data_IF_014215932170
#
_entry.id   IF_014215932170
#
_cell.length_a   1.000
_cell.length_b   1.000
_cell.length_c   1.000
_cell.angle_alpha   90.00
_cell.angle_beta   90.00
_cell.angle_gamma   90.00
#
_symmetry.space_group_name_H-M   'P 1'
#
loop_
_entity.id
_entity.type
_entity.pdbx_description
1 polymer ?
#
# COMPACT_ATOMS: atom_id res chain seq x y z
N UNK A 1 9.02 -7.17 20.10
CA UNK A 1 8.60 -7.55 19.24
C UNK A 1 7.60 -6.69 18.36
N UNK A 2 8.41 -6.53 17.48
CA UNK A 2 8.38 -5.58 16.33
C UNK A 2 6.64 -5.27 15.16
N UNK A 3 5.59 -4.80 15.59
CA UNK A 3 4.60 -4.80 15.09
C UNK A 3 4.56 -4.60 13.19
N UNK A 4 4.21 -5.51 12.50
CA UNK A 4 4.07 -5.46 11.13
C UNK A 4 2.84 -5.89 10.16
N UNK A 5 2.48 -4.66 9.85
CA UNK A 5 0.63 -4.64 9.04
C UNK A 5 0.55 -5.37 7.98
N UNK A 6 2.15 -5.78 7.18
CA UNK A 6 1.98 -6.40 6.16
C UNK A 6 1.87 -8.38 6.41
N UNK A 7 2.37 -8.37 7.95
CA UNK A 7 2.13 -10.20 8.08
C UNK A 7 0.43 -10.30 8.26
N UNK A 8 -0.99 -8.87 8.17
CA UNK A 8 -1.93 -9.67 8.58
C UNK A 8 -2.44 -9.97 6.97
N UNK A 9 -1.78 -9.62 6.23
CA UNK A 9 -3.17 -9.81 4.94
C UNK A 9 -1.78 -9.68 3.97
N UNK A 10 -0.79 -10.58 3.71
CA UNK A 10 0.24 -10.82 3.02
C UNK A 10 0.34 -10.80 1.25
N UNK A 11 -0.78 -11.76 0.98
CA UNK A 11 -1.19 -11.16 -0.42
C UNK A 11 -1.24 -9.80 -0.72
N UNK A 12 -1.78 -9.11 -0.10
CA UNK A 12 -1.60 -7.75 -0.31
C UNK A 12 -0.10 -7.06 -1.03
N UNK A 13 0.84 -7.49 -0.10
CA UNK A 13 1.80 -6.88 -0.36
C UNK A 13 2.81 -7.38 -1.66
N UNK A 14 2.61 -8.74 -2.25
CA UNK A 14 3.20 -9.91 -3.12
C UNK A 14 3.04 -10.14 -4.49
N UNK A 15 2.30 -8.58 -5.11
CA UNK A 15 1.74 -8.40 -6.45
C UNK A 15 1.06 -9.47 -7.17
N UNK A 16 1.39 -10.04 -7.96
CA UNK A 16 0.33 -10.73 -9.34
C UNK A 16 0.41 -12.10 -8.63
N UNK A 17 -0.94 -12.60 -8.67
CA UNK A 17 -1.06 -13.97 -7.91
C UNK A 17 -0.40 -14.68 -9.63
N UNK A 18 -0.54 -15.96 -9.26
CA UNK A 18 0.46 -16.96 -9.84
C UNK A 18 -0.69 -17.65 -10.72
N UNK A 19 -2.09 -17.17 -10.37
CA UNK A 19 -3.35 -18.14 -12.02
C UNK A 19 -2.91 -17.58 -12.68
N UNK A 20 -2.35 -18.55 -13.91
CA UNK A 20 -2.70 -18.36 -15.33
C UNK A 20 -3.71 -18.13 -16.29
N UNK A 21 -4.67 -18.39 -15.32
CA UNK A 21 -6.19 -18.67 -16.00
C UNK A 21 -6.68 -16.75 -16.19
N UNK A 22 -6.71 -16.13 -15.10
CA UNK A 22 -6.49 -14.75 -15.69
C UNK A 22 -5.78 -14.06 -16.62
N UNK A 23 -6.67 -12.54 -17.08
CA UNK A 23 -6.42 -12.07 -18.46
C UNK A 23 -5.00 -10.86 -17.92
N UNK A 24 -4.34 -10.64 -18.60
CA UNK A 24 -3.55 -9.83 -18.18
C UNK A 24 -3.54 -8.33 -17.67
N UNK A 25 -4.56 -7.89 -18.29
CA UNK A 25 -5.46 -6.59 -17.75
C UNK A 25 -6.21 -6.77 -16.63
N UNK A 26 -6.72 -7.81 -16.46
CA UNK A 26 -7.18 -8.26 -14.97
C UNK A 26 -6.20 -8.20 -13.86
N UNK A 27 -5.34 -8.76 -13.84
CA UNK A 27 -4.10 -9.17 -13.21
C UNK A 27 -3.45 -8.00 -12.60
N UNK A 28 -3.19 -6.75 -13.86
CA UNK A 28 -2.52 -5.72 -13.33
C UNK A 28 -3.73 -4.56 -12.64
N UNK A 29 -5.45 -4.36 -12.87
CA UNK A 29 -5.88 -3.89 -11.84
C UNK A 29 -6.31 -4.75 -10.39
N UNK A 30 -6.04 -5.79 -10.28
CA UNK A 30 -6.09 -7.17 -9.20
C UNK A 30 -4.99 -6.02 -8.25
N UNK A 31 -3.49 -5.99 -9.23
CA UNK A 31 -2.24 -5.76 -8.34
C UNK A 31 -2.55 -4.31 -8.13
N UNK A 32 -2.76 -3.71 -8.93
CA UNK A 32 -3.20 -2.05 -8.29
C UNK A 32 -3.96 -1.95 -7.27
N UNK A 33 -5.29 -2.24 -7.46
CA UNK A 33 -5.79 -2.13 -5.64
C UNK A 33 -5.31 -2.84 -4.78
N UNK A 34 -5.26 -3.77 -4.82
CA UNK A 34 -3.99 -4.44 -3.75
C UNK A 34 -2.75 -3.55 -3.23
N UNK A 35 -2.15 -2.92 -4.55
CA UNK A 35 -1.32 -2.42 -3.82
C UNK A 35 -1.36 -1.12 -3.29
N UNK A 36 -2.29 -0.06 -3.95
CA UNK A 36 -3.13 0.90 -3.40
C UNK A 36 -3.75 0.49 -2.19
N UNK A 37 -4.15 -0.33 -1.44
CA UNK A 37 -4.39 -0.52 0.08
C UNK A 37 -3.53 -0.57 0.56
N UNK A 38 -2.18 -1.80 0.21
CA UNK A 38 -0.97 -2.10 1.34
C UNK A 38 -0.33 -1.21 1.60
N UNK A 39 -0.20 0.05 0.30
CA UNK A 39 0.61 0.99 0.54
C UNK A 39 -0.26 2.08 1.55
N UNK A 40 -1.52 2.32 1.61
CA UNK A 40 -2.10 2.94 2.54
C UNK A 40 -1.93 2.32 3.81
N UNK A 41 -2.01 1.13 3.91
CA UNK A 41 -1.98 0.49 5.72
C UNK A 41 -0.36 0.53 5.72
N UNK A 42 0.80 0.33 5.53
CA UNK A 42 2.19 0.63 5.50
C UNK A 42 2.19 2.25 5.81
N UNK A 43 1.73 3.45 4.91
CA UNK A 43 2.32 4.64 4.64
C UNK A 43 1.36 5.13 6.07
N UNK A 44 0.11 4.31 7.11
CA UNK A 44 -0.76 5.10 8.23
C UNK A 44 -0.06 4.28 9.56
N UNK A 45 0.19 3.08 9.14
CA UNK A 45 0.54 2.16 10.61
C UNK A 45 2.03 1.44 10.67
N UNK A 46 3.09 1.04 9.94
CA UNK A 46 4.05 1.30 10.20
C UNK A 46 4.84 2.05 10.43
N UNK A 47 5.62 1.93 11.48
CA UNK A 47 6.83 2.63 12.20
C UNK A 47 7.53 3.03 11.18
N UNK A 48 8.03 3.78 11.22
CA UNK A 48 9.57 4.65 9.69
C UNK A 48 10.54 3.45 10.36
N UNK A 49 11.03 3.28 11.39
CA UNK A 49 12.28 2.81 11.70
C UNK A 49 12.08 0.97 10.70
N UNK A 50 10.36 0.53 10.95
CA UNK A 50 10.52 -0.68 10.09
C UNK A 50 10.20 -0.29 8.42
N UNK A 51 9.51 1.28 8.35
CA UNK A 51 10.04 1.53 6.78
C UNK A 51 11.26 1.23 6.06
N UNK A 52 12.21 1.76 6.85
CA UNK A 52 13.45 1.39 6.95
C UNK A 52 14.05 0.39 6.88
N UNK A 53 14.13 -0.43 7.28
CA UNK A 53 14.76 -1.59 7.26
C UNK A 53 13.50 -2.29 6.16
N UNK A 54 12.30 -2.31 6.03
CA UNK A 54 11.81 -3.16 4.85
C UNK A 54 12.50 -2.47 3.89
N UNK A 55 12.26 -1.10 3.32
CA UNK A 55 13.37 -0.84 2.07
C UNK A 55 14.92 -1.00 2.23
N UNK A 56 15.35 -1.31 2.97
CA UNK A 56 16.86 -1.96 2.88
C UNK A 56 16.62 -3.65 2.43
N UNK A 57 15.40 -4.52 2.82
CA UNK A 57 15.72 -5.49 2.63
C UNK A 57 15.50 -5.79 1.20
N UNK A 58 14.22 -5.09 0.62
CA UNK A 58 13.75 -4.64 -0.74
C UNK A 58 14.94 -4.38 -1.86
N UNK A 59 15.82 -3.75 -1.53
CA UNK A 59 16.82 -3.44 -2.30
C UNK A 59 18.06 -4.69 -2.42
N UNK A 60 18.16 -5.02 -1.04
CA UNK A 60 19.18 -5.95 -0.97
C UNK A 60 18.94 -7.37 -1.54
N UNK A 61 17.39 -7.25 -1.92
CA UNK A 61 17.01 -8.78 -2.28
C UNK A 61 16.96 -8.70 -3.93
N UNK A 62 16.61 -6.74 -4.49
CA UNK A 62 16.57 -6.88 -5.64
C UNK A 62 15.06 -7.35 -6.05
N UNK A 63 13.71 -6.96 -5.16
CA UNK A 63 12.91 -7.44 -5.04
C UNK A 63 12.25 -6.66 -6.51
N UNK A 64 11.31 -6.96 -7.03
CA UNK A 64 10.41 -6.68 -8.49
C UNK A 64 9.30 -6.22 -8.22
N UNK A 65 8.64 -6.69 -7.11
CA UNK A 65 7.02 -6.97 -7.23
C UNK A 65 6.87 -6.70 -5.61
N UNK A 66 5.68 -6.59 -5.70
CA UNK A 66 4.70 -5.83 -4.32
C UNK A 66 5.00 -4.46 -3.34
N UNK A 67 4.79 -4.23 -2.16
CA UNK A 67 5.05 -2.91 -1.84
C UNK A 67 6.05 -3.01 -0.71
N UNK A 68 6.75 -1.92 -0.57
CA UNK A 68 7.92 -2.04 0.49
C UNK A 68 8.11 -0.96 0.91
N UNK A 69 7.72 -0.81 2.05
CA UNK A 69 8.16 0.92 2.77
C UNK A 69 7.29 1.65 2.48
N UNK A 70 5.93 1.12 1.72
CA UNK A 70 5.09 2.30 1.21
C UNK A 70 5.09 2.47 -0.42
N UNK A 71 6.44 1.70 -1.08
CA UNK A 71 6.40 1.92 -2.41
C UNK A 71 6.18 0.48 -3.41
N UNK A 72 5.26 0.99 -4.31
CA UNK A 72 4.80 -0.18 -5.19
C UNK A 72 5.44 -0.31 -5.86
N UNK A 73 6.14 -1.85 -6.04
CA UNK A 73 7.36 -2.06 -7.26
C UNK A 73 6.59 -2.36 -8.81
N UNK A 74 7.22 -1.85 -9.56
CA UNK A 74 6.47 -2.13 -10.68
C UNK A 74 6.33 -3.50 -11.49
N UNK A 75 7.35 -4.23 -10.90
CA UNK A 75 7.78 -5.49 -11.46
C UNK A 75 8.79 -5.84 -12.90
N UNK A 76 8.60 -6.92 -12.81
CA UNK A 76 10.17 -7.09 -13.73
C UNK A 76 10.37 -7.58 -15.30
N UNK A 77 9.27 -6.68 -15.71
CA UNK A 77 9.45 -6.46 -17.12
C UNK A 77 10.25 -5.78 -17.76
N UNK A 78 10.88 -5.97 -18.94
CA UNK A 78 11.45 -5.02 -19.28
C UNK A 78 11.50 -3.99 -19.58
N UNK A 79 10.12 -3.63 -20.16
CA UNK A 79 9.54 -2.55 -20.04
C UNK A 79 9.78 -1.31 -19.22
N UNK A 80 9.44 -2.13 -17.62
CA UNK A 80 9.68 -1.27 -16.36
C UNK A 80 10.82 -1.47 -15.97
N UNK A 81 11.86 -1.63 -16.69
CA UNK A 81 12.99 -1.61 -15.98
C UNK A 81 13.54 0.36 -15.65
N UNK A 82 13.19 1.07 -16.26
CA UNK A 82 13.05 2.59 -15.74
C UNK A 82 12.68 2.57 -14.37
N UNK A 83 11.37 2.06 -14.93
CA UNK A 83 10.49 2.37 -13.13
C UNK A 83 10.70 1.62 -12.14
N UNK A 84 11.47 0.52 -12.23
CA UNK A 84 11.92 -0.23 -11.39
C UNK A 84 12.89 0.54 -10.60
N UNK A 85 14.17 0.99 -11.67
CA UNK A 85 15.24 1.29 -11.33
C UNK A 85 15.11 2.67 -10.32
N UNK A 86 14.01 3.24 -10.79
CA UNK A 86 13.36 4.77 -10.20
C UNK A 86 12.78 3.96 -8.85
N UNK A 87 12.29 3.50 -8.70
CA UNK A 87 11.47 2.43 -7.38
C UNK A 87 12.90 1.89 -6.35
N UNK A 88 13.47 1.52 -6.83
CA UNK A 88 15.12 1.02 -5.85
C UNK A 88 15.38 2.07 -5.69
N UNK A 89 16.11 3.32 -6.37
CA UNK A 89 16.30 4.19 -6.12
C UNK A 89 15.33 5.17 -4.67
N UNK A 90 14.58 5.16 -4.76
CA UNK A 90 13.53 6.19 -3.85
C UNK A 90 13.82 4.86 -2.38
N UNK A 91 13.55 3.56 -2.74
CA UNK A 91 13.95 2.93 -1.74
C UNK A 91 15.23 2.67 -0.97
N UNK A 92 16.28 3.13 -2.00
CA UNK A 92 17.36 3.87 -0.93
C UNK A 92 17.27 4.68 -0.23
N UNK A 93 16.69 5.59 -0.98
CA UNK A 93 16.90 7.00 -0.34
C UNK A 93 16.39 6.67 1.15
N UNK A 94 14.75 5.99 1.27
CA UNK A 94 14.53 5.70 2.42
C UNK A 94 15.23 5.09 3.27
N UNK A 95 15.59 4.01 2.68
CA UNK A 95 16.61 3.38 3.80
C UNK A 95 17.61 3.96 4.34
N UNK A 96 18.40 4.71 3.76
CA UNK A 96 19.36 5.70 4.44
C UNK A 96 19.01 6.46 5.22
N UNK A 97 17.20 6.79 5.09
CA UNK A 97 16.86 7.64 6.56
C UNK A 97 16.57 9.34 5.41
N UNK A 98 17.12 9.48 4.37
CA UNK A 98 17.01 10.61 3.48
C UNK A 98 15.29 11.57 3.41
N UNK A 99 14.18 10.03 3.38
CA UNK A 99 12.81 10.55 2.98
C UNK A 99 11.98 9.56 3.44
N UNK A 100 11.20 10.40 4.50
CA UNK A 100 10.19 9.87 4.58
C UNK A 100 8.99 9.03 3.47
N UNK A 101 8.33 7.86 3.58
CA UNK A 101 7.60 7.60 2.93
C UNK A 101 6.12 8.62 2.67
N UNK A 102 6.02 9.01 4.01
CA UNK A 102 4.93 9.82 3.64
C UNK A 102 4.47 11.14 3.17
N UNK A 103 5.61 11.44 3.24
CA UNK A 103 6.27 12.80 2.63
C UNK A 103 6.53 12.91 1.02
N UNK A 104 6.33 11.64 0.46
CA UNK A 104 6.26 11.59 -0.63
C UNK A 104 5.24 12.19 -1.34
N UNK A 105 5.23 13.06 -2.93
CA UNK A 105 3.70 13.26 -3.16
C UNK A 105 2.98 12.53 -3.68
N UNK A 106 3.23 11.54 -4.08
CA UNK A 106 2.11 10.14 -4.66
C UNK A 106 1.39 9.80 -3.40
N UNK A 107 2.41 9.69 -2.08
CA UNK A 107 1.91 9.34 -0.76
C UNK A 107 0.54 10.02 -0.07
N UNK A 108 1.10 11.34 0.00
CA UNK A 108 0.13 12.50 0.54
C UNK A 108 -0.80 12.78 -0.11
N UNK A 109 -0.98 12.69 -1.28
CA UNK A 109 -2.03 12.22 -2.42
C UNK A 109 -3.11 11.11 -2.16
N UNK A 110 -2.40 10.18 -1.88
CA UNK A 110 -3.26 8.69 -1.49
C UNK A 110 -3.69 8.45 -0.27
N UNK A 111 -2.70 9.29 1.23
CA UNK A 111 -3.24 9.37 2.13
C UNK A 111 -4.89 10.57 1.98
N UNK A 112 -4.71 11.63 2.12
CA UNK A 112 -5.96 12.83 1.86
C UNK A 112 -6.61 12.13 1.17
N UNK A 113 -6.88 11.28 0.20
CA UNK A 113 -7.86 10.65 -1.09
C UNK A 113 -8.93 9.71 0.27
N UNK A 114 -8.12 8.27 0.83
CA UNK A 114 -8.55 7.39 1.57
C UNK A 114 -8.81 8.09 3.01
N UNK A 115 -8.75 9.51 3.36
CA UNK A 115 -9.19 9.85 4.41
C UNK A 115 -10.29 10.22 4.52
N UNK A 116 -10.96 10.86 3.36
CA UNK A 116 -12.18 11.31 3.13
C UNK A 116 -13.28 10.13 2.98
N UNK A 117 -12.94 8.95 2.40
CA UNK A 117 -14.01 7.95 2.50
C UNK A 117 -14.10 7.37 3.56
N UNK A 118 -13.75 6.99 4.49
CA UNK A 118 -14.30 6.43 5.91
C UNK A 118 -14.94 7.51 6.66
N UNK A 119 -14.62 8.60 6.75
CA UNK A 119 -15.75 9.65 7.80
C UNK A 119 -17.20 9.58 6.54
N UNK A 120 -17.22 9.63 5.26
CA UNK A 120 -18.16 9.66 4.97
C UNK A 120 -19.15 8.08 4.99
N UNK A 121 -18.60 7.10 4.98
CA UNK A 121 -19.23 6.02 5.03
C UNK A 121 -19.57 5.92 6.57
N UNK A 122 -19.05 6.51 7.22
CA UNK A 122 -19.71 6.49 9.05
C UNK A 122 -20.07 7.11 8.89
N UNK A 123 -20.82 8.40 8.64
CA UNK A 123 -21.60 9.31 8.68
C UNK A 123 -22.90 8.40 8.38
N UNK A 124 -23.28 8.05 7.11
CA UNK A 124 -24.26 7.59 6.57
C UNK A 124 -24.52 6.21 7.20
N UNK A 125 -23.41 5.81 7.31
CA UNK A 125 -24.56 4.28 8.47
C UNK A 125 -24.86 4.72 10.26
N UNK A 126 -24.59 5.60 10.39
CA UNK A 126 -24.90 6.13 12.01
C UNK A 126 -26.78 6.88 11.24
N UNK A 127 -27.11 7.32 10.82
CA UNK A 127 -28.40 8.09 10.48
C UNK A 127 -29.49 6.69 10.58
N UNK A 128 -29.20 5.59 10.27
CA UNK A 128 -30.48 5.12 10.10
C UNK A 128 -30.57 4.36 11.69
N UNK A 129 -29.28 4.19 12.22
CA UNK A 129 -29.62 3.02 13.44
C UNK A 129 -29.68 4.13 14.45
N UNK A 130 -29.74 5.38 14.58
CA UNK A 130 -30.87 6.26 15.51
C UNK A 130 -31.54 6.12 15.87
N UNK A 131 -32.48 6.09 14.40
CA UNK A 131 -33.49 6.43 15.53
C UNK A 131 -34.64 5.26 15.21
N UNK A 132 -34.32 4.43 14.63
CA UNK A 132 -35.10 3.58 15.06
C UNK A 132 -36.01 3.09 15.34
N UNK A 133 -35.44 2.71 16.65
CA UNK A 133 -36.00 1.89 17.85
C UNK A 133 -36.70 2.82 18.78
N UNK A 134 -36.44 3.62 18.99
CA UNK A 134 -36.86 4.97 19.68
C UNK A 134 -38.20 4.83 19.48
N UNK A 135 -38.50 4.74 18.39
CA UNK A 135 -39.73 5.45 18.33
C UNK A 135 -40.53 4.13 18.73
N UNK A 136 -40.80 3.11 18.80
CA UNK A 136 -41.69 2.14 19.46
C UNK A 136 -42.15 3.37 20.55
N UNK A 137 -41.43 3.60 21.61
CA UNK A 137 -42.00 3.98 22.29
C UNK A 137 -43.88 5.05 21.91
#
# INVERSE_FOLDING_TARGET
>A
MHYRPCSVEPDLWFGYSDDDASDGAAKARVYEQSATRARTICLRRCPLAQQRACARRAIDGSEEYGVWAGVKLPGGQYRKRAQLAHAHEVLRRIADGKINPRELPESAELLARTEALPVQAATVVHLPLGRLPRTAA
#
